data_IF_329774298392
#
_entry.id   IF_329774298392
#
_cell.length_a   1.000
_cell.length_b   1.000
_cell.length_c   1.000
_cell.angle_alpha   90.00
_cell.angle_beta   90.00
_cell.angle_gamma   90.00
#
_symmetry.space_group_name_H-M   'P 1'
#
loop_
_entity.id
_entity.type
_entity.pdbx_description
1 polymer ?
#
# COMPACT_ATOMS: atom_id res chain seq x y z
N UNK A 1 -28.40 -34.35 7.07
CA UNK A 1 -27.38 -33.54 7.01
C UNK A 1 -26.77 -32.51 6.48
N UNK A 2 -27.91 -31.12 6.29
CA UNK A 2 -27.72 -29.78 5.40
C UNK A 2 -26.27 -29.73 5.59
N UNK A 3 -25.18 -29.35 4.04
CA UNK A 3 -24.12 -29.07 3.95
C UNK A 3 -24.38 -27.40 3.72
N UNK A 4 -23.95 -26.42 5.09
CA UNK A 4 -24.22 -25.10 5.41
C UNK A 4 -23.69 -24.44 3.80
N UNK A 5 -24.62 -23.40 3.77
CA UNK A 5 -24.59 -22.46 2.59
C UNK A 5 -23.16 -21.69 3.30
N UNK A 6 -22.11 -21.99 2.23
CA UNK A 6 -20.75 -20.81 2.55
C UNK A 6 -21.25 -19.33 2.53
N UNK A 7 -21.38 -18.80 3.41
CA UNK A 7 -22.11 -17.45 3.41
C UNK A 7 -21.27 -16.43 2.22
N UNK A 8 -21.89 -15.96 1.26
CA UNK A 8 -21.57 -15.03 0.59
C UNK A 8 -19.92 -14.83 0.07
N UNK A 9 -19.68 -15.60 -1.20
CA UNK A 9 -18.56 -15.70 -2.04
C UNK A 9 -19.23 -14.54 -2.91
N UNK A 10 -18.72 -13.48 -2.81
CA UNK A 10 -19.07 -12.17 -3.19
C UNK A 10 -18.47 -12.20 -4.86
N UNK A 11 -19.12 -12.06 -5.80
CA UNK A 11 -18.69 -12.43 -7.50
C UNK A 11 -17.37 -12.10 -8.08
N UNK A 12 -16.36 -12.20 -8.84
CA UNK A 12 -15.28 -11.73 -9.51
C UNK A 12 -15.28 -10.46 -9.17
N UNK A 13 -14.42 -9.92 -8.26
CA UNK A 13 -14.25 -8.52 -8.16
C UNK A 13 -13.54 -7.92 -9.04
N UNK A 14 -14.20 -7.10 -9.55
CA UNK A 14 -13.50 -5.94 -10.95
C UNK A 14 -12.16 -5.39 -10.11
N UNK A 15 -11.09 -5.74 -10.97
CA UNK A 15 -9.74 -5.01 -10.77
C UNK A 15 -9.61 -3.49 -11.41
N UNK A 16 -9.31 -2.47 -10.66
CA UNK A 16 -9.28 -1.33 -11.00
C UNK A 16 -7.74 -0.80 -11.04
N UNK A 17 -7.79 -0.52 -11.90
CA UNK A 17 -6.31 0.32 -12.47
C UNK A 17 -6.26 1.68 -12.19
N UNK A 18 -5.65 1.52 -11.10
CA UNK A 18 -5.99 3.09 -10.38
C UNK A 18 -4.45 4.11 -10.66
N UNK A 19 -3.44 3.49 -11.62
CA UNK A 19 -2.20 4.08 -12.21
C UNK A 19 -1.47 3.88 -11.06
N UNK A 20 -0.04 4.65 -11.19
CA UNK A 20 1.28 4.61 -10.31
C UNK A 20 1.23 5.61 -9.58
N UNK A 21 1.73 5.54 -8.28
CA UNK A 21 1.78 6.29 -6.88
C UNK A 21 3.73 6.33 -7.04
N UNK A 22 4.15 7.40 -6.36
CA UNK A 22 5.41 7.47 -5.53
C UNK A 22 5.02 7.67 -4.43
N UNK A 23 5.95 6.43 -3.76
CA UNK A 23 5.72 6.22 -2.17
C UNK A 23 7.29 6.62 -1.88
N UNK A 24 7.38 7.64 -0.70
CA UNK A 24 8.58 8.13 -0.20
C UNK A 24 8.06 9.11 1.09
N UNK A 25 10.14 9.43 1.18
CA UNK A 25 9.62 10.30 2.66
C UNK A 25 11.23 11.05 2.40
N UNK A 26 11.41 12.10 2.32
CA UNK A 26 12.48 12.65 2.58
C UNK A 26 12.72 13.53 3.87
N UNK A 27 13.70 13.01 4.62
CA UNK A 27 14.31 13.42 5.83
C UNK A 27 15.67 13.74 5.97
N UNK A 28 15.57 15.15 6.47
CA UNK A 28 17.45 15.60 6.91
C UNK A 28 18.03 14.49 7.88
N UNK A 29 17.48 14.09 9.33
CA UNK A 29 18.00 13.62 9.95
C UNK A 29 16.49 12.51 10.35
N UNK A 30 16.71 11.50 10.12
CA UNK A 30 16.23 10.23 11.14
C UNK A 30 16.72 9.33 11.65
N UNK A 31 16.16 9.11 12.74
CA UNK A 31 16.50 7.79 13.23
C UNK A 31 14.75 6.78 12.69
N UNK A 32 15.38 6.37 11.46
CA UNK A 32 14.50 5.60 11.14
C UNK A 32 14.81 3.66 11.27
N UNK A 33 14.16 3.59 12.67
CA UNK A 33 13.95 2.51 13.18
C UNK A 33 12.16 1.81 13.13
N UNK A 34 12.50 1.07 12.76
CA UNK A 34 10.75 0.52 12.34
C UNK A 34 9.77 0.85 11.56
N UNK A 35 8.34 0.40 11.83
CA UNK A 35 7.77 0.42 10.63
C UNK A 35 7.02 2.03 10.86
N UNK A 36 6.72 2.78 9.66
CA UNK A 36 5.75 4.28 9.45
C UNK A 36 4.98 4.00 8.32
N UNK A 37 4.00 4.54 8.71
CA UNK A 37 2.89 4.80 7.64
C UNK A 37 3.06 6.14 6.49
N UNK A 38 2.81 5.66 5.12
CA UNK A 38 3.04 7.15 4.24
C UNK A 38 1.85 6.87 3.94
N UNK A 39 0.89 8.15 4.29
CA UNK A 39 -0.31 7.83 3.31
C UNK A 39 0.04 9.38 2.05
N UNK A 40 -1.12 8.46 1.00
CA UNK A 40 -0.67 8.87 -0.06
C UNK A 40 -1.85 9.24 -0.91
N UNK A 41 -2.11 10.02 -1.53
CA UNK A 41 -3.65 10.24 -2.43
C UNK A 41 -3.39 9.58 -3.88
N UNK A 42 -4.17 8.80 -3.91
CA UNK A 42 -4.86 7.91 -5.02
C UNK A 42 -6.31 8.05 -5.61
N UNK A 43 -5.84 8.87 -6.73
CA UNK A 43 -7.42 9.51 -7.47
C UNK A 43 -7.68 8.09 -7.61
N UNK A 44 -9.31 7.94 -7.40
CA UNK A 44 -10.33 7.08 -7.69
C UNK A 44 -10.23 5.31 -6.84
N UNK A 45 -9.42 5.81 -5.52
CA UNK A 45 -9.46 4.86 -4.55
C UNK A 45 -10.90 5.09 -4.06
N UNK A 46 -11.52 4.04 -3.57
CA UNK A 46 -12.80 3.85 -2.44
C UNK A 46 -12.66 3.76 -1.08
N UNK A 47 -13.12 4.11 -0.26
CA UNK A 47 -13.38 3.48 0.98
C UNK A 47 -13.60 2.40 1.31
N UNK A 48 -12.58 1.06 1.44
CA UNK A 48 -12.81 -0.16 1.93
C UNK A 48 -12.22 -0.76 0.46
N UNK A 49 -12.06 -0.25 -0.33
CA UNK A 49 -11.57 -1.12 -1.29
C UNK A 49 -10.02 -1.87 -0.92
N UNK A 50 -10.02 -3.14 -1.43
CA UNK A 50 -8.48 -4.06 -1.52
C UNK A 50 -7.88 -3.59 -2.26
N UNK A 51 -6.43 -3.21 -1.52
CA UNK A 51 -5.31 -2.72 -2.67
C UNK A 51 -4.40 -3.81 -2.66
N UNK A 52 -3.92 -3.77 -4.03
CA UNK A 52 -2.55 -4.80 -4.79
C UNK A 52 -1.95 -3.34 -4.86
N UNK A 53 -0.65 -3.55 -4.59
CA UNK A 53 0.53 -2.44 -5.14
C UNK A 53 1.61 -3.19 -5.34
N UNK A 54 1.51 -2.99 -6.84
CA UNK A 54 2.64 -4.10 -7.82
C UNK A 54 3.88 -2.92 -8.00
N UNK A 55 5.49 -3.26 -8.00
CA UNK A 55 6.18 -2.29 -7.76
C UNK A 55 6.85 -2.23 -8.91
N UNK A 56 6.80 -0.44 -9.41
CA UNK A 56 7.32 -0.72 -11.03
C UNK A 56 8.97 -0.09 -10.34
N UNK A 57 9.27 0.07 -9.90
CA UNK A 57 11.18 0.49 -9.84
C UNK A 57 11.32 -0.75 -8.77
N UNK A 58 12.54 -0.90 -8.18
CA UNK A 58 13.18 -1.70 -7.31
C UNK A 58 13.16 -0.95 -5.88
N UNK A 59 12.58 -1.92 -4.60
CA UNK A 59 12.88 -0.66 -3.55
C UNK A 59 13.94 -0.68 -3.20
N UNK A 60 14.22 0.32 -2.68
CA UNK A 60 15.79 0.50 -1.83
C UNK A 60 16.01 -0.42 -0.86
N UNK A 61 17.18 -1.02 -0.71
CA UNK A 61 17.75 -2.18 -0.14
C UNK A 61 17.58 -2.40 1.22
N UNK A 62 16.87 -3.33 2.09
CA UNK A 62 16.32 -3.37 3.15
C UNK A 62 15.19 -3.09 3.62
N UNK A 63 14.34 -2.02 2.59
CA UNK A 63 12.47 -1.21 3.02
C UNK A 63 12.07 -3.01 2.64
N UNK A 64 10.68 -2.78 3.36
CA UNK A 64 9.78 -3.48 3.01
C UNK A 64 8.26 -2.55 3.01
N UNK A 65 8.06 -3.46 1.99
CA UNK A 65 6.13 -2.75 2.16
C UNK A 65 5.24 -3.65 2.72
N UNK A 66 4.41 -2.71 3.66
CA UNK A 66 3.51 -3.80 3.79
C UNK A 66 2.02 -3.95 3.30
N UNK A 67 1.10 -4.93 3.84
CA UNK A 67 -0.36 -4.50 3.59
C UNK A 67 -1.20 -2.90 3.04
N UNK A 68 -1.35 -2.24 2.40
CA UNK A 68 -1.75 -1.27 1.97
C UNK A 68 -2.97 -1.21 2.50
N UNK A 69 -3.55 0.01 3.01
CA UNK A 69 -5.13 0.27 3.60
C UNK A 69 -5.85 1.68 3.33
N UNK A 70 -6.96 1.02 2.26
CA UNK A 70 -7.68 2.10 1.51
C UNK A 70 -8.42 3.41 2.93
N UNK A 71 -7.98 4.02 3.50
CA UNK A 71 -8.47 4.92 4.92
C UNK A 71 -9.80 4.94 4.55
N UNK A 72 -9.86 5.84 3.48
CA UNK A 72 -10.83 7.04 3.13
C UNK A 72 -10.99 7.17 1.61
N UNK A 73 -11.80 7.53 0.85
CA UNK A 73 -12.25 7.72 -0.47
C UNK A 73 -10.03 8.42 -0.74
N UNK A 74 -10.05 8.36 -1.99
CA UNK A 74 -8.42 8.76 -1.93
C UNK A 74 -7.34 9.04 -1.94
N UNK A 75 -7.07 8.56 -0.64
CA UNK A 75 -6.38 7.53 0.51
C UNK A 75 -6.07 6.52 1.21
N UNK A 76 -4.69 6.34 0.60
CA UNK A 76 -4.22 5.21 1.13
C UNK A 76 -2.90 5.45 2.02
N UNK A 77 -3.07 4.06 2.86
CA UNK A 77 -1.74 4.21 4.45
C UNK A 77 -1.10 2.99 3.21
N UNK A 78 0.05 3.37 3.43
CA UNK A 78 1.34 2.17 3.20
C UNK A 78 2.12 1.92 4.39
N UNK A 79 2.45 1.20 4.70
CA UNK A 79 3.56 0.43 5.85
C UNK A 79 5.09 0.37 5.12
N UNK A 80 5.77 1.10 5.25
CA UNK A 80 7.36 1.25 5.04
C UNK A 80 7.95 0.54 6.32
N UNK A 81 8.60 -0.53 6.11
CA UNK A 81 9.29 -1.20 6.88
C UNK A 81 10.80 -0.27 6.78
N UNK A 82 11.59 0.14 7.46
CA UNK A 82 13.05 0.56 7.08
C UNK A 82 13.83 -0.52 7.76
N UNK A 83 15.36 -0.70 7.50
CA UNK A 83 16.12 -1.26 8.09
C UNK A 83 16.29 -1.12 9.85
N UNK A 84 16.55 -1.35 10.71
CA UNK A 84 16.80 -1.32 12.21
C UNK A 84 17.51 -0.11 12.83
N UNK A 85 18.70 0.92 11.68
CA UNK A 85 19.14 1.79 11.70
C UNK A 85 19.26 2.38 10.30
N UNK A 86 18.83 3.56 10.30
CA UNK A 86 18.98 4.16 8.80
C UNK A 86 19.28 6.24 9.35
N UNK A 87 20.52 6.46 9.26
CA UNK A 87 20.50 7.88 9.35
C UNK A 87 20.65 8.98 8.08
N UNK A 88 19.76 9.70 8.15
CA UNK A 88 20.25 10.74 6.58
C UNK A 88 19.49 10.28 5.17
N UNK A 89 19.37 9.02 5.07
CA UNK A 89 18.76 8.48 3.79
C UNK A 89 17.36 9.05 3.40
N UNK A 90 16.93 9.39 2.72
CA UNK A 90 16.08 9.30 1.96
C UNK A 90 15.60 7.71 1.44
N UNK A 91 13.82 7.80 1.19
CA UNK A 91 13.60 6.75 0.25
C UNK A 91 12.79 7.15 -0.38
N UNK A 92 12.60 6.62 -1.87
CA UNK A 92 11.57 6.75 -3.11
C UNK A 92 11.22 5.58 -3.86
N UNK A 93 10.35 5.21 -4.14
CA UNK A 93 9.84 4.17 -4.85
C UNK A 93 8.94 4.22 -5.79
N UNK A 94 8.26 3.68 -7.28
CA UNK A 94 7.03 3.66 -7.57
C UNK A 94 6.25 2.58 -7.45
N UNK A 95 5.24 2.32 -7.07
CA UNK A 95 4.06 1.15 -7.22
C UNK A 95 3.27 1.62 -7.97
N UNK A 96 2.60 0.98 -9.01
CA UNK A 96 1.37 0.60 -9.27
C UNK A 96 0.47 0.39 -8.17
N UNK A 97 -0.49 1.05 -8.70
CA UNK A 97 -2.06 0.77 -7.44
C UNK A 97 -3.31 0.20 -8.09
N UNK A 98 -3.78 -1.05 -7.76
CA UNK A 98 -4.59 -1.61 -8.17
C UNK A 98 -6.07 -1.66 -6.92
N UNK A 99 -7.05 -1.59 -7.51
CA UNK A 99 -8.21 -1.78 -6.46
C UNK A 99 -8.93 -3.39 -6.48
N UNK A 100 -9.25 -3.68 -5.96
CA UNK A 100 -10.37 -5.18 -5.84
C UNK A 100 -11.30 -4.32 -5.02
N UNK A 101 -12.39 -4.13 -6.31
CA UNK A 101 -14.04 -3.98 -5.48
C UNK A 101 -14.29 -4.75 -5.97
N UNK A 102 -15.76 -5.10 -4.74
CA UNK A 102 -16.60 -6.39 -4.48
C UNK A 102 -17.91 -6.50 -5.39
#
# INVERSE_FOLDING_TARGET
MAWGKIGNIKGPGSLVDLGSITIGQSATIAIAAGIRTVTVTVTGLLAGDRVLLSPLTVFPGGYLVGQPVARAANTLDVQVYAPALVIGAAYSFQAKVTAVRP
#
